data_IF_438994972599
#
_entry.id   IF_438994972599
#
_cell.length_a   1.000
_cell.length_b   1.000
_cell.length_c   1.000
_cell.angle_alpha   90.00
_cell.angle_beta   90.00
_cell.angle_gamma   90.00
#
_symmetry.space_group_name_H-M   'P 1'
#
loop_
_entity.id
_entity.type
_entity.pdbx_description
1 polymer ?
#
# COMPACT_ATOMS: atom_id res chain seq x y z
N UNK A 1 -20.64 -89.96 0.58
CA UNK A 1 -19.59 -89.19 0.44
C UNK A 1 -20.22 -88.36 0.29
N UNK A 2 -20.45 -87.05 1.53
CA UNK A 2 -21.18 -86.00 1.12
C UNK A 2 -20.65 -85.16 0.30
N UNK A 3 -21.23 -84.43 -0.07
CA UNK A 3 -20.95 -83.11 -1.64
C UNK A 3 -20.12 -81.84 -0.28
N UNK A 4 -18.84 -81.67 -1.02
CA UNK A 4 -18.09 -81.06 -0.28
C UNK A 4 -17.53 -79.87 -1.57
N UNK A 5 -17.66 -79.04 -1.96
CA UNK A 5 -16.74 -77.93 -2.61
C UNK A 5 -17.58 -76.36 -2.62
N UNK A 6 -18.63 -76.27 -3.21
CA UNK A 6 -19.37 -75.19 -3.44
C UNK A 6 -19.18 -74.05 -2.39
N UNK A 7 -19.70 -74.21 -1.08
CA UNK A 7 -20.02 -73.57 -0.02
C UNK A 7 -18.93 -72.88 0.75
N UNK A 8 -17.51 -73.66 0.40
CA UNK A 8 -16.44 -73.27 0.76
C UNK A 8 -15.95 -71.96 0.32
N UNK A 9 -15.57 -72.51 -1.38
CA UNK A 9 -15.37 -71.42 -2.08
C UNK A 9 -15.78 -70.30 -2.44
N UNK A 10 -16.90 -69.84 -2.07
CA UNK A 10 -18.34 -68.90 -2.04
C UNK A 10 -17.58 -68.15 -0.69
N UNK A 11 -17.61 -68.60 0.27
CA UNK A 11 -17.12 -68.26 1.78
C UNK A 11 -15.32 -67.86 1.93
N UNK A 12 -14.19 -68.15 0.88
CA UNK A 12 -13.14 -67.52 1.08
C UNK A 12 -13.33 -66.57 -0.33
N UNK A 13 -13.97 -66.66 -1.05
CA UNK A 13 -14.10 -65.51 -2.04
C UNK A 13 -14.38 -63.94 -1.66
N UNK A 14 -15.55 -64.60 -0.87
CA UNK A 14 -16.31 -63.48 -0.06
C UNK A 14 -15.41 -62.83 1.54
N UNK A 15 -14.80 -63.59 1.74
CA UNK A 15 -13.51 -63.11 2.69
C UNK A 15 -12.61 -62.63 2.16
N UNK A 16 -12.21 -63.09 1.00
CA UNK A 16 -11.15 -62.36 0.31
C UNK A 16 -11.75 -60.74 -0.27
N UNK A 17 -12.44 -60.79 -0.69
CA UNK A 17 -13.23 -59.58 -0.70
C UNK A 17 -13.31 -58.63 0.36
N UNK A 18 -13.72 -59.19 1.23
CA UNK A 18 -13.59 -58.18 2.64
C UNK A 18 -12.39 -57.91 3.01
N UNK A 19 -11.45 -58.42 3.14
CA UNK A 19 -9.87 -58.18 3.26
C UNK A 19 -9.34 -57.20 2.60
N UNK A 20 -9.85 -57.27 1.20
CA UNK A 20 -9.47 -56.14 0.00
C UNK A 20 -10.06 -55.16 0.40
N UNK A 21 -11.27 -54.90 0.60
CA UNK A 21 -12.07 -53.74 1.05
C UNK A 21 -11.62 -53.04 2.53
N UNK A 22 -11.29 -53.94 3.33
CA UNK A 22 -10.83 -53.76 4.10
C UNK A 22 -9.41 -52.61 4.07
N UNK A 23 -8.75 -53.46 3.80
CA UNK A 23 -7.12 -52.88 3.02
C UNK A 23 -7.17 -51.52 2.38
N UNK A 24 -8.21 -51.40 1.16
CA UNK A 24 -8.35 -50.46 0.49
C UNK A 24 -9.27 -48.95 1.40
N UNK A 25 -9.92 -49.42 2.36
CA UNK A 25 -10.27 -48.27 3.54
C UNK A 25 -9.40 -47.84 4.46
N UNK A 26 -8.11 -48.59 4.71
CA UNK A 26 -7.48 -48.64 6.09
C UNK A 26 -6.46 -47.51 4.75
N UNK A 27 -5.90 -47.66 3.69
CA UNK A 27 -5.10 -46.88 2.39
C UNK A 27 -5.68 -45.63 2.54
N UNK A 28 -6.93 -45.06 2.34
CA UNK A 28 -7.82 -43.87 1.87
C UNK A 28 -7.34 -42.90 3.35
N UNK A 29 -7.79 -43.87 4.50
CA UNK A 29 -8.10 -43.03 6.05
C UNK A 29 -6.26 -42.32 5.91
N UNK A 30 -5.51 -43.15 5.89
CA UNK A 30 -3.89 -42.88 5.99
C UNK A 30 -3.96 -41.89 5.43
N UNK A 31 -3.80 -41.58 3.87
CA UNK A 31 -4.14 -40.56 2.34
C UNK A 31 -4.59 -39.86 3.14
N UNK A 32 -6.08 -39.60 3.50
CA UNK A 32 -6.77 -38.20 4.25
C UNK A 32 -6.01 -37.70 5.33
N UNK A 33 -5.44 -38.57 6.37
CA UNK A 33 -4.49 -38.10 7.60
C UNK A 33 -3.24 -37.21 6.85
N UNK A 34 -2.60 -37.59 6.05
CA UNK A 34 -1.26 -37.20 5.61
C UNK A 34 -1.57 -35.97 4.68
N UNK A 35 -3.05 -35.78 3.85
CA UNK A 35 -3.64 -34.49 3.49
C UNK A 35 -3.61 -33.33 4.48
N UNK A 36 -4.49 -33.83 5.76
CA UNK A 36 -4.84 -32.83 6.84
C UNK A 36 -3.79 -32.36 7.49
N UNK A 37 -2.35 -33.29 7.43
CA UNK A 37 -0.92 -33.27 7.80
C UNK A 37 -0.42 -32.35 7.18
N UNK A 38 -0.77 -32.53 5.74
CA UNK A 38 0.18 -31.38 5.21
C UNK A 38 -0.55 -30.14 4.84
N UNK A 39 -1.66 -29.37 5.37
CA UNK A 39 -2.76 -28.60 5.17
C UNK A 39 -2.18 -28.38 6.66
N UNK A 40 -2.45 -28.47 7.59
CA UNK A 40 -1.93 -27.83 9.03
C UNK A 40 -0.70 -27.61 8.90
N UNK A 41 0.57 -28.21 8.08
CA UNK A 41 2.34 -27.23 8.31
C UNK A 41 1.86 -26.51 7.52
N UNK A 42 1.06 -26.08 6.25
CA UNK A 42 0.83 -25.55 5.42
C UNK A 42 0.15 -23.77 6.05
N UNK A 43 -0.80 -24.18 6.42
CA UNK A 43 -1.26 -23.04 7.47
C UNK A 43 -0.40 -22.95 8.65
N UNK A 44 0.16 -23.57 9.53
CA UNK A 44 1.54 -23.25 10.59
C UNK A 44 2.79 -22.30 9.79
N UNK A 45 3.05 -22.76 8.82
CA UNK A 45 4.13 -21.72 7.82
C UNK A 45 3.51 -20.29 7.80
N UNK A 46 2.26 -20.38 6.91
CA UNK A 46 1.71 -19.13 6.71
C UNK A 46 1.73 -18.50 7.99
N UNK A 47 1.13 -18.78 9.01
CA UNK A 47 0.86 -18.13 9.91
C UNK A 47 1.79 -17.43 10.77
N UNK A 48 3.28 -18.30 10.57
CA UNK A 48 4.46 -18.00 11.28
C UNK A 48 5.02 -16.79 10.31
N UNK A 49 4.79 -16.80 8.84
CA UNK A 49 4.80 -15.71 8.00
C UNK A 49 4.38 -13.90 8.48
N UNK A 50 2.80 -15.06 8.68
CA UNK A 50 2.10 -13.26 8.79
C UNK A 50 3.06 -12.65 10.08
N UNK A 51 3.13 -13.54 11.86
CA UNK A 51 3.69 -12.62 12.75
C UNK A 51 4.83 -11.99 12.64
N UNK A 52 5.75 -12.60 11.66
CA UNK A 52 6.94 -12.30 11.03
C UNK A 52 6.52 -10.77 10.61
N UNK A 53 5.80 -10.63 9.31
CA UNK A 53 5.38 -9.66 9.00
C UNK A 53 4.34 -8.47 9.95
N UNK A 54 3.75 -9.37 11.15
CA UNK A 54 3.17 -8.23 11.83
C UNK A 54 3.94 -7.57 12.48
N UNK A 55 5.16 -8.32 12.73
CA UNK A 55 6.84 -7.48 13.98
C UNK A 55 7.35 -6.64 13.04
N UNK A 56 7.40 -7.11 11.93
CA UNK A 56 8.01 -5.96 10.90
C UNK A 56 7.29 -4.68 10.64
N UNK A 57 5.77 -5.14 10.96
CA UNK A 57 5.29 -3.62 10.69
C UNK A 57 5.48 -2.56 11.88
N UNK A 58 5.25 -3.67 12.89
CA UNK A 58 5.58 -2.65 14.22
C UNK A 58 6.98 -2.13 14.36
N UNK A 59 7.89 -2.76 13.99
CA UNK A 59 9.02 -2.21 14.07
C UNK A 59 9.09 -1.22 13.12
N UNK A 60 8.48 -1.17 12.14
CA UNK A 60 8.22 -0.06 10.88
C UNK A 60 7.93 1.30 11.88
N UNK A 61 6.70 0.93 12.21
CA UNK A 61 5.98 2.09 13.15
C UNK A 61 6.47 2.64 13.69
N UNK A 62 7.23 2.06 14.70
CA UNK A 62 7.95 2.49 15.78
C UNK A 62 9.21 3.37 15.35
N UNK A 63 9.61 3.30 14.43
CA UNK A 63 10.76 3.74 14.13
C UNK A 63 10.30 4.68 13.74
N UNK A 64 9.36 5.15 12.58
CA UNK A 64 8.46 6.18 12.06
C UNK A 64 8.39 6.99 13.63
N UNK A 65 8.05 6.76 14.27
CA UNK A 65 7.58 7.25 15.55
C UNK A 65 8.69 8.32 16.02
N UNK A 66 9.80 8.30 15.91
CA UNK A 66 11.04 9.20 16.21
C UNK A 66 11.07 10.34 15.26
N UNK A 67 10.58 9.96 13.91
CA UNK A 67 10.47 11.31 13.15
C UNK A 67 10.05 12.61 13.67
N UNK A 68 10.04 13.53 14.63
CA UNK A 68 9.25 14.66 15.06
C UNK A 68 8.52 14.54 13.61
N UNK A 69 7.24 15.04 14.03
CA UNK A 69 6.46 15.54 12.91
C UNK A 69 7.38 17.16 12.20
N UNK A 70 7.05 17.17 11.01
CA UNK A 70 7.96 18.71 10.57
C UNK A 70 7.74 19.52 10.69
N UNK A 71 6.71 20.15 10.89
CA UNK A 71 5.92 20.92 11.82
C UNK A 71 6.49 21.50 13.24
N UNK A 72 6.71 20.44 13.66
CA UNK A 72 7.04 20.46 15.23
C UNK A 72 8.62 20.99 15.34
N UNK A 73 9.31 20.09 14.07
CA UNK A 73 10.97 19.97 13.98
C UNK A 73 11.29 22.25 13.40
N UNK A 74 9.87 22.94 12.58
CA UNK A 74 10.57 23.88 11.78
C UNK A 74 10.19 24.96 13.23
N UNK A 75 9.23 24.20 13.72
CA UNK A 75 8.84 25.74 15.38
C UNK A 75 9.84 25.60 16.47
N UNK A 76 10.59 23.99 17.02
CA UNK A 76 12.06 24.02 17.48
C UNK A 76 13.38 24.81 16.50
N UNK A 77 13.26 24.97 15.19
CA UNK A 77 14.16 25.88 14.53
C UNK A 77 13.76 27.50 14.96
N UNK A 78 12.59 27.79 14.48
CA UNK A 78 12.22 28.97 14.75
C UNK A 78 12.37 29.56 16.12
N UNK A 79 11.92 28.80 17.10
CA UNK A 79 12.21 29.31 18.39
C UNK A 79 14.06 29.39 19.20
N UNK A 80 14.71 28.42 18.53
CA UNK A 80 15.93 28.29 18.72
C UNK A 80 16.96 29.92 18.00
N UNK A 81 16.40 29.59 16.40
CA UNK A 81 16.67 31.06 15.79
C UNK A 81 15.83 32.42 16.02
N UNK A 82 14.82 32.30 17.20
CA UNK A 82 14.37 33.49 16.91
C UNK A 82 13.56 34.27 15.41
N UNK A 83 13.26 33.11 14.42
CA UNK A 83 12.47 33.59 13.21
C UNK A 83 11.62 34.53 13.39
N UNK A 84 11.35 35.31 12.57
CA UNK A 84 9.93 36.37 12.39
C UNK A 84 9.25 35.85 11.78
N UNK A 85 7.43 36.12 11.77
CA UNK A 85 6.86 35.09 11.68
C UNK A 85 6.84 35.50 9.63
N UNK A 86 6.87 36.70 9.87
CA UNK A 86 7.07 36.74 8.10
C UNK A 86 8.20 35.96 7.53
N UNK A 87 9.10 35.59 7.44
CA UNK A 87 10.69 34.96 7.42
C UNK A 87 9.93 33.04 7.54
N UNK A 88 9.54 32.89 8.34
CA UNK A 88 9.47 31.41 8.52
C UNK A 88 9.05 30.62 7.06
N UNK A 89 7.83 31.03 6.29
CA UNK A 89 7.74 30.17 5.25
C UNK A 89 8.59 30.17 4.13
N UNK A 90 9.08 31.23 3.46
CA UNK A 90 10.52 31.64 3.19
C UNK A 90 11.68 30.19 3.23
N UNK A 91 12.00 30.33 4.50
CA UNK A 91 12.84 29.26 5.36
C UNK A 91 12.25 27.81 5.11
N UNK A 92 11.04 27.65 4.93
CA UNK A 92 10.44 26.36 5.11
C UNK A 92 10.53 25.36 4.29
N UNK A 93 10.20 26.49 3.00
CA UNK A 93 10.42 25.90 1.60
C UNK A 93 12.17 25.31 0.92
N UNK A 94 12.64 26.39 2.08
CA UNK A 94 14.47 25.77 1.46
C UNK A 94 14.17 24.29 1.67
N UNK A 95 13.78 24.10 2.94
CA UNK A 95 13.97 22.36 3.69
C UNK A 95 12.66 21.54 2.86
N UNK A 96 12.30 21.70 2.14
CA UNK A 96 11.20 21.28 1.34
C UNK A 96 11.97 20.69 -0.43
N UNK A 97 11.34 19.37 -0.62
CA UNK A 97 12.17 18.86 -1.98
C UNK A 97 10.51 18.35 -2.70
N UNK A 98 10.71 18.27 -4.21
CA UNK A 98 9.93 16.94 -4.57
C UNK A 98 8.72 17.66 -4.38
N UNK A 99 7.35 16.72 -3.99
CA UNK A 99 5.99 17.44 -4.25
C UNK A 99 5.37 17.89 -3.38
N UNK A 100 6.35 18.35 -2.12
CA UNK A 100 6.21 19.15 -0.80
C UNK A 100 6.46 20.36 -1.35
N UNK A 101 7.76 20.89 -2.00
CA UNK A 101 7.94 22.44 -2.72
C UNK A 101 6.93 22.94 -3.99
N UNK A 102 6.83 21.80 -4.65
CA UNK A 102 6.07 22.10 -5.76
C UNK A 102 4.43 22.32 -5.28
N UNK A 103 4.00 22.29 -4.23
CA UNK A 103 2.48 22.47 -3.49
C UNK A 103 2.96 23.90 -2.79
N UNK A 104 3.98 24.39 -2.07
CA UNK A 104 4.15 24.96 -1.79
C UNK A 104 4.61 26.21 -2.92
N UNK A 105 5.08 26.29 -4.35
CA UNK A 105 4.86 27.20 -5.07
C UNK A 105 3.76 27.10 -5.31
N UNK A 106 2.42 26.27 -5.47
CA UNK A 106 0.92 26.22 -6.10
C UNK A 106 0.24 27.25 -4.94
N UNK A 107 0.47 26.99 -3.55
CA UNK A 107 -0.11 27.95 -2.44
C UNK A 107 0.41 29.25 -2.65
N UNK A 108 1.30 29.83 -2.98
CA UNK A 108 2.20 30.91 -2.95
C UNK A 108 1.25 31.67 -4.18
N UNK A 109 1.19 30.96 -5.43
CA UNK A 109 0.61 31.61 -6.53
C UNK A 109 -0.86 32.03 -6.38
N UNK A 110 -1.79 30.99 -5.80
CA UNK A 110 -2.84 30.94 -5.55
C UNK A 110 -3.23 31.92 -4.21
N UNK A 111 -1.99 32.35 -3.41
CA UNK A 111 -2.07 33.37 -2.11
C UNK A 111 -2.61 32.68 -1.19
N UNK A 112 -2.92 31.46 -1.18
CA UNK A 112 -3.10 30.57 0.03
C UNK A 112 -2.11 30.65 0.99
N UNK A 113 -0.97 31.04 1.15
CA UNK A 113 -0.01 31.45 2.28
C UNK A 113 -0.27 32.33 3.20
N UNK A 114 -0.93 32.32 3.77
CA UNK A 114 -1.35 33.44 5.05
C UNK A 114 -0.74 33.66 6.76
N UNK A 115 0.19 32.23 7.11
CA UNK A 115 0.74 32.61 8.23
C UNK A 115 0.90 30.78 8.01
N UNK A 116 2.07 30.89 9.11
CA UNK A 116 3.13 29.62 9.50
C UNK A 116 1.48 28.66 9.82
N UNK A 117 1.04 28.88 10.64
CA UNK A 117 0.49 28.03 11.84
C UNK A 117 -0.87 27.40 10.62
N UNK A 118 -1.49 27.98 9.87
CA UNK A 118 -2.52 27.60 8.72
C UNK A 118 -1.77 26.81 7.78
N UNK A 119 -0.69 26.88 7.12
CA UNK A 119 0.32 25.98 6.79
C UNK A 119 0.59 24.76 6.66
N UNK A 120 0.90 25.04 8.21
CA UNK A 120 1.45 23.13 9.09
C UNK A 120 0.62 22.36 8.89
N UNK A 121 -0.76 23.33 9.46
CA UNK A 121 -1.67 22.15 9.29
C UNK A 121 -2.46 21.47 8.20
N UNK A 122 -2.61 22.40 6.91
CA UNK A 122 -2.79 22.17 5.69
C UNK A 122 -1.01 21.49 5.28
N UNK A 123 -0.37 21.28 6.04
CA UNK A 123 0.66 20.30 5.05
C UNK A 123 0.81 19.07 6.05
N UNK A 124 0.38 19.05 6.99
CA UNK A 124 -0.25 17.98 8.20
C UNK A 124 -0.98 16.88 7.47
N UNK A 125 -2.01 17.82 6.68
CA UNK A 125 -3.76 17.22 6.51
C UNK A 125 -3.10 16.24 5.34
N UNK A 126 -2.32 17.03 4.55
CA UNK A 126 -1.63 16.58 3.33
C UNK A 126 -0.82 15.71 3.35
N UNK A 127 0.27 15.69 4.06
CA UNK A 127 1.04 15.01 3.63
C UNK A 127 1.22 13.61 5.25
N UNK A 128 -0.15 13.45 5.64
CA UNK A 128 0.15 13.14 6.95
C UNK A 128 0.73 11.34 6.36
N UNK A 129 1.34 10.93 7.46
CA UNK A 129 2.07 9.55 7.44
C UNK A 129 0.56 8.69 7.80
N UNK A 130 0.04 8.80 7.89
CA UNK A 130 -1.50 8.20 8.33
C UNK A 130 -2.23 7.92 7.07
N UNK A 131 -2.48 8.78 6.16
CA UNK A 131 -2.57 8.37 4.68
C UNK A 131 -1.79 7.78 3.99
N UNK A 132 -0.41 7.73 4.06
CA UNK A 132 0.75 6.77 3.26
C UNK A 132 0.77 5.66 3.94
N UNK A 133 0.60 5.24 5.42
CA UNK A 133 1.07 4.07 6.14
C UNK A 133 -0.36 3.32 6.31
N UNK A 134 -0.55 2.59 5.25
CA UNK A 134 -1.87 1.90 5.03
C UNK A 134 -1.20 0.04 4.47
N UNK A 135 -0.38 -0.16 5.49
CA UNK A 135 0.53 -1.12 5.71
C UNK A 135 -0.57 -2.46 4.90
N UNK A 136 -1.57 -2.43 5.20
CA UNK A 136 -2.45 -3.44 4.13
C UNK A 136 -2.64 -2.93 2.81
N UNK A 137 -2.62 -1.99 2.49
CA UNK A 137 -2.55 -1.58 0.76
C UNK A 137 -1.04 -2.02 0.19
N UNK A 138 0.10 -1.95 1.17
CA UNK A 138 1.21 -2.82 0.71
C UNK A 138 1.12 -3.83 0.71
N UNK A 139 0.68 -5.00 1.89
CA UNK A 139 0.48 -6.26 1.61
C UNK A 139 -0.18 -6.80 0.35
N UNK A 140 -1.06 -5.82 -0.06
CA UNK A 140 -2.27 -6.34 -0.93
C UNK A 140 -1.22 -6.19 -2.39
N UNK A 141 -0.55 -4.72 -1.99
CA UNK A 141 0.39 -5.01 -4.05
C UNK A 141 1.57 -6.27 -3.88
N UNK A 142 1.95 -7.09 -2.41
CA UNK A 142 3.03 -7.84 -2.53
C UNK A 142 2.19 -9.03 -3.19
N UNK A 143 1.04 -9.15 -2.40
CA UNK A 143 0.02 -10.72 -3.06
C UNK A 143 -0.28 -10.47 -4.36
N UNK A 144 0.03 -9.76 -5.10
CA UNK A 144 -0.49 -9.78 -6.45
C UNK A 144 1.00 -9.82 -7.38
N UNK A 145 1.97 -9.78 -7.19
CA UNK A 145 2.88 -10.11 -7.99
C UNK A 145 3.51 -11.60 -8.23
N UNK A 146 2.53 -12.95 -7.62
CA UNK A 146 2.66 -13.77 -7.75
C UNK A 146 1.56 -14.41 -8.71
N UNK A 147 0.88 -13.74 -9.74
CA UNK A 147 0.03 -14.38 -11.01
C UNK A 147 0.10 -13.11 -11.37
N UNK A 148 0.84 -13.44 -13.29
CA UNK A 148 0.46 -13.41 -14.60
C UNK A 148 1.54 -11.94 -15.00
N UNK A 149 2.28 -12.02 -16.19
CA UNK A 149 3.33 -11.64 -16.51
C UNK A 149 2.83 -10.35 -17.88
N UNK A 150 3.34 -9.07 -17.32
CA UNK A 150 3.37 -7.63 -18.68
C UNK A 150 2.11 -7.17 -18.49
N UNK A 151 2.54 -5.29 -18.82
CA UNK A 151 3.55 -4.61 -18.21
C UNK A 151 2.94 -3.30 -18.13
N UNK A 152 3.99 -2.77 -17.11
CA UNK A 152 4.17 -1.63 -16.92
C UNK A 152 3.08 -0.37 -16.27
N UNK A 153 2.61 0.02 -15.11
CA UNK A 153 1.79 0.74 -14.01
C UNK A 153 3.35 1.16 -13.88
N UNK A 154 3.67 2.19 -14.65
CA UNK A 154 5.04 3.61 -14.43
C UNK A 154 4.23 4.06 -13.36
N UNK A 155 4.60 3.86 -12.12
CA UNK A 155 4.66 5.28 -11.52
C UNK A 155 5.20 6.40 -11.24
N UNK A 156 3.77 7.25 -12.14
CA UNK A 156 3.98 8.49 -12.99
C UNK A 156 4.81 9.28 -11.20
N UNK A 157 6.02 9.59 -10.92
CA UNK A 157 6.74 10.76 -11.20
C UNK A 157 5.38 11.73 -11.39
N UNK A 158 4.41 12.17 -10.08
CA UNK A 158 3.85 13.19 -10.64
C UNK A 158 5.07 14.73 -11.06
N UNK A 159 5.05 14.78 -12.10
CA UNK A 159 6.14 15.87 -12.34
C UNK A 159 5.23 17.09 -12.31
N UNK A 160 5.96 17.97 -11.27
CA UNK A 160 5.73 19.33 -11.16
C UNK A 160 4.46 20.33 -12.11
N UNK A 161 4.76 19.62 -13.39
CA UNK A 161 3.95 20.16 -14.50
C UNK A 161 2.85 19.66 -14.91
N UNK A 162 2.03 18.49 -13.89
CA UNK A 162 1.09 17.77 -13.89
C UNK A 162 -0.43 18.37 -12.97
N UNK A 163 -0.22 19.52 -12.05
CA UNK A 163 -1.15 19.74 -11.39
C UNK A 163 -2.06 20.88 -12.93
N UNK A 164 -2.46 20.19 -13.85
CA UNK A 164 -3.57 20.75 -14.29
C UNK A 164 -4.33 19.17 -14.41
N UNK A 165 -5.84 19.29 -14.47
CA UNK A 165 -7.15 17.88 -14.32
C UNK A 165 -7.30 17.92 -12.51
N UNK A 166 -8.17 18.85 -12.22
CA UNK A 166 -9.68 18.75 -12.08
C UNK A 166 -9.84 19.19 -12.71
N UNK A 167 -10.91 19.54 -13.82
CA UNK A 167 -12.04 20.11 -15.02
C UNK A 167 -12.47 21.31 -14.53
N UNK A 168 -12.80 22.48 -14.75
CA UNK A 168 -12.84 23.27 -15.91
C UNK A 168 -13.99 23.02 -16.33
N UNK A 169 -14.85 24.34 -16.75
CA UNK A 169 -15.10 24.25 -18.23
C UNK A 169 -14.70 25.99 -18.81
N UNK A 170 -13.89 25.91 -19.39
CA UNK A 170 -13.10 27.29 -20.59
C UNK A 170 -14.40 27.54 -21.19
N UNK A 171 -15.10 29.64 -22.18
CA UNK A 171 -14.76 29.12 -23.08
C UNK A 171 -13.73 30.24 -23.45
N UNK A 172 -13.13 29.85 -24.43
CA UNK A 172 -12.76 30.78 -25.93
C UNK A 172 -11.47 32.15 -25.81
N UNK A 173 -10.89 31.67 -25.94
CA UNK A 173 -9.80 32.78 -26.95
C UNK A 173 -10.13 34.28 -27.28
N UNK A 174 -9.80 35.34 -26.80
CA UNK A 174 -9.18 36.20 -27.48
C UNK A 174 -8.13 37.10 -26.95
N UNK A 175 -7.10 36.94 -28.30
CA UNK A 175 -5.79 38.10 -27.60
C UNK A 175 -6.52 39.05 -27.25
N UNK A 176 -5.36 40.18 -25.67
CA UNK A 176 -5.49 41.66 -25.94
C UNK A 176 -4.11 41.55 -26.74
N UNK A 177 -4.01 42.20 -27.91
CA UNK A 177 -3.76 43.05 -29.13
C UNK A 177 -3.17 44.17 -28.50
N UNK A 178 -1.80 44.70 -28.46
CA UNK A 178 -1.66 45.97 -27.99
C UNK A 178 -1.64 47.17 -28.89
N UNK A 179 -3.01 47.73 -28.96
CA UNK A 179 -2.97 49.36 -29.79
C UNK A 179 -1.85 49.99 -29.09
N UNK A 180 -0.49 50.44 -29.29
CA UNK A 180 -0.26 51.36 -29.18
C UNK A 180 -0.30 52.18 -30.83
N UNK A 181 -1.07 53.44 -30.73
CA UNK A 181 -0.83 54.57 -31.65
C UNK A 181 -0.61 55.70 -30.86
N UNK A 182 1.11 55.83 -31.04
CA UNK A 182 1.43 57.19 -31.08
C UNK A 182 0.63 58.17 -32.23
N UNK A 183 -0.20 59.45 -31.53
CA UNK A 183 -0.58 60.41 -32.18
C UNK A 183 0.14 61.33 -32.16
N UNK A 184 0.98 62.25 -33.12
CA UNK A 184 2.02 63.25 -32.98
C UNK A 184 0.98 64.31 -33.98
N UNK A 185 0.86 65.22 -33.52
CA UNK A 185 0.87 66.73 -34.29
C UNK A 185 0.58 67.52 -33.08
#
# INVERSE_FOLDING_TARGET
>A
MPPKNENTSLAEAIASLTESMNLQMQELKISQENLTSKLDHTIADNQSSLKTLQSKITQLENSSSSLQPFSTLMEQYFAFYSVEPHQRLPIVAFFMSGEALCWYQWMYRNRQLVDWDSFAQALEDRFDPSLYLNPSAALFKLKQQQQIPYPSIHFSKIPCSSIHFLKTPWPSTTKPTPCFTSTTD
#
